data_IF_225487314639
#
_entry.id   IF_225487314639
#
_cell.length_a   1.000
_cell.length_b   1.000
_cell.length_c   1.000
_cell.angle_alpha   90.00
_cell.angle_beta   90.00
_cell.angle_gamma   90.00
#
_symmetry.space_group_name_H-M   'P 1'
#
loop_
_entity.id
_entity.type
_entity.pdbx_description
1 polymer ?
#
# COMPACT_ATOMS: atom_id res chain seq x y z
N UNK A 1 -38.96 -24.05 -20.93
CA UNK A 1 -38.19 -23.64 -19.57
C UNK A 1 -37.31 -23.84 -18.83
N UNK A 2 -37.40 -25.84 -18.23
CA UNK A 2 -36.28 -25.95 -18.00
C UNK A 2 -35.12 -26.00 -18.49
N UNK A 3 -34.68 -26.59 -19.99
CA UNK A 3 -33.61 -26.05 -20.93
C UNK A 3 -33.10 -24.44 -20.72
N UNK A 4 -33.90 -23.73 -20.93
CA UNK A 4 -33.22 -22.49 -20.60
C UNK A 4 -32.66 -22.02 -19.37
N UNK A 5 -33.47 -22.45 -18.18
CA UNK A 5 -32.56 -22.53 -16.93
C UNK A 5 -31.09 -23.29 -16.90
N UNK A 6 -30.98 -24.68 -17.47
CA UNK A 6 -29.96 -25.17 -17.26
C UNK A 6 -28.60 -24.66 -18.23
N UNK A 7 -29.21 -24.10 -19.55
CA UNK A 7 -27.90 -23.35 -20.04
C UNK A 7 -27.71 -21.88 -19.08
N UNK A 8 -28.13 -21.12 -18.59
CA UNK A 8 -28.31 -19.80 -17.57
C UNK A 8 -26.99 -20.68 -16.67
N UNK A 9 -27.68 -21.59 -16.02
CA UNK A 9 -26.76 -22.16 -15.19
C UNK A 9 -25.29 -22.62 -15.37
N UNK A 10 -25.01 -23.28 -16.71
CA UNK A 10 -24.03 -23.46 -17.15
C UNK A 10 -23.05 -22.27 -17.72
N UNK A 11 -23.93 -21.06 -18.08
CA UNK A 11 -23.25 -20.01 -18.64
C UNK A 11 -22.49 -18.91 -17.16
N UNK A 12 -23.51 -19.28 -16.01
CA UNK A 12 -23.03 -18.70 -14.74
C UNK A 12 -22.03 -19.68 -14.30
N UNK A 13 -21.76 -20.92 -14.25
CA UNK A 13 -20.68 -21.96 -13.64
C UNK A 13 -18.98 -21.50 -14.90
N UNK A 14 -19.34 -21.11 -16.34
CA UNK A 14 -18.09 -20.95 -17.37
C UNK A 14 -17.70 -19.41 -16.80
N UNK A 15 -18.41 -18.98 -15.91
CA UNK A 15 -18.37 -17.24 -15.40
C UNK A 15 -17.07 -17.42 -14.47
N UNK A 16 -17.38 -18.81 -13.70
CA UNK A 16 -16.16 -18.67 -12.32
C UNK A 16 -15.46 -19.41 -12.77
N UNK A 17 -14.82 -20.06 -14.03
CA UNK A 17 -13.58 -20.96 -14.03
C UNK A 17 -12.53 -20.57 -15.29
N UNK A 18 -12.82 -19.31 -15.93
CA UNK A 18 -11.63 -18.40 -16.47
C UNK A 18 -11.18 -17.22 -16.37
N UNK A 19 -10.98 -17.28 -15.38
CA UNK A 19 -10.58 -16.34 -14.19
C UNK A 19 -9.09 -16.63 -14.04
N UNK A 20 -8.14 -16.16 -15.21
CA UNK A 20 -6.80 -15.48 -15.14
C UNK A 20 -6.29 -15.24 -13.73
N UNK A 21 -6.07 -15.70 -12.59
CA UNK A 21 -5.51 -15.06 -11.41
C UNK A 21 -5.29 -13.82 -11.65
N UNK A 22 -5.69 -12.83 -10.82
CA UNK A 22 -5.41 -11.59 -10.57
C UNK A 22 -3.53 -11.38 -10.07
N UNK A 23 -2.63 -12.16 -10.52
CA UNK A 23 -1.17 -12.67 -9.77
C UNK A 23 -0.01 -11.20 -10.41
N UNK A 24 -0.36 -11.09 -11.64
CA UNK A 24 0.37 -10.03 -12.50
C UNK A 24 0.16 -8.83 -12.13
N UNK A 25 -1.50 -8.45 -12.08
CA UNK A 25 -1.94 -7.12 -11.43
C UNK A 25 -1.35 -6.82 -10.01
N UNK A 26 -1.88 -7.56 -8.86
CA UNK A 26 -1.36 -7.66 -7.68
C UNK A 26 -0.23 -7.54 -7.24
N UNK A 27 0.57 -8.58 -8.09
CA UNK A 27 2.12 -8.09 -7.82
C UNK A 27 2.90 -6.79 -8.73
N UNK A 28 2.21 -6.19 -9.74
CA UNK A 28 2.23 -4.69 -10.08
C UNK A 28 1.82 -3.82 -8.67
N UNK A 29 0.76 -3.83 -8.30
CA UNK A 29 0.55 -3.30 -7.33
C UNK A 29 1.17 -2.76 -6.17
N UNK A 30 1.49 -4.25 -5.65
CA UNK A 30 2.57 -3.69 -4.86
C UNK A 30 3.80 -3.57 -5.20
N UNK A 31 4.48 -3.36 -5.86
CA UNK A 31 5.71 -2.97 -6.78
C UNK A 31 5.83 -1.55 -6.90
N UNK A 32 4.39 -1.01 -7.39
CA UNK A 32 3.45 0.59 -7.00
C UNK A 32 4.30 0.92 -5.31
N UNK A 33 3.24 0.15 -4.19
CA UNK A 33 3.58 0.56 -3.30
C UNK A 33 4.96 0.44 -2.30
N UNK A 34 5.47 -0.38 -3.08
CA UNK A 34 7.05 -0.33 -2.38
C UNK A 34 7.54 0.87 -2.69
N UNK A 35 7.43 1.16 -3.87
CA UNK A 35 8.33 2.31 -4.78
C UNK A 35 7.56 3.44 -4.80
N UNK A 36 6.58 3.81 -4.07
CA UNK A 36 5.78 5.01 -3.37
C UNK A 36 6.65 5.01 -1.88
N UNK A 37 6.69 3.85 -1.31
CA UNK A 37 7.33 3.91 0.21
C UNK A 37 9.05 3.97 0.50
N UNK A 38 9.70 3.75 -0.87
CA UNK A 38 11.08 4.04 -0.59
C UNK A 38 11.32 5.41 -1.25
N UNK A 39 9.91 5.89 -1.99
CA UNK A 39 10.31 7.45 -2.52
C UNK A 39 10.19 7.86 -1.46
N UNK A 40 9.22 8.12 0.08
CA UNK A 40 9.07 8.97 0.87
C UNK A 40 10.14 8.57 1.70
N UNK A 41 10.76 7.31 2.26
CA UNK A 41 12.02 7.15 2.88
C UNK A 41 13.05 7.82 2.61
N UNK A 42 13.29 7.62 0.73
CA UNK A 42 14.34 8.17 0.21
C UNK A 42 14.27 10.32 0.78
N UNK A 43 12.98 10.65 0.29
CA UNK A 43 12.83 12.43 0.78
C UNK A 43 13.15 12.47 1.78
N UNK A 44 13.28 11.68 2.87
CA UNK A 44 13.23 12.41 4.61
C UNK A 44 15.05 11.81 4.74
N UNK A 45 15.81 10.93 4.10
CA UNK A 45 16.97 10.46 4.28
C UNK A 45 18.10 11.00 3.24
N UNK A 46 17.52 11.37 2.56
CA UNK A 46 18.61 12.10 1.22
C UNK A 46 18.57 13.72 1.68
N UNK A 47 17.99 14.08 2.44
CA UNK A 47 17.56 15.39 2.59
C UNK A 47 18.94 16.18 3.91
N UNK A 48 19.24 17.28 3.24
CA UNK A 48 20.37 17.85 4.31
C UNK A 48 19.84 17.95 5.77
N UNK A 49 19.08 18.73 5.19
CA UNK A 49 17.75 19.10 6.38
C UNK A 49 16.64 17.88 6.84
N UNK A 50 16.56 17.44 7.62
CA UNK A 50 15.49 16.14 7.58
C UNK A 50 14.27 16.61 7.70
N UNK A 51 13.96 18.08 8.48
CA UNK A 51 12.72 18.55 8.74
C UNK A 51 12.26 18.87 7.44
N UNK A 52 12.99 19.58 5.94
CA UNK A 52 12.56 19.81 4.82
C UNK A 52 12.24 18.67 4.46
N UNK A 53 13.42 17.78 4.27
CA UNK A 53 13.12 16.14 4.11
C UNK A 53 11.34 15.40 4.27
N UNK A 54 11.29 15.51 5.63
CA UNK A 54 9.52 15.44 5.85
C UNK A 54 8.64 15.88 5.49
N UNK A 55 8.68 17.63 4.87
CA UNK A 55 8.18 18.29 4.06
C UNK A 55 7.73 17.74 2.77
N UNK A 56 8.95 17.37 2.14
CA UNK A 56 8.42 16.93 1.18
C UNK A 56 8.51 15.63 0.52
N UNK A 57 8.40 14.72 1.53
CA UNK A 57 8.11 13.14 1.84
C UNK A 57 5.99 13.20 2.00
N UNK A 58 5.80 14.70 2.93
CA UNK A 58 4.27 14.56 3.20
C UNK A 58 3.98 15.70 1.82
N UNK A 59 4.33 16.57 1.11
CA UNK A 59 4.03 16.67 -0.27
C UNK A 59 3.82 15.10 -1.66
N UNK A 60 4.87 14.67 -1.44
CA UNK A 60 5.09 13.54 -2.44
C UNK A 60 3.59 12.55 -1.79
N UNK A 61 3.56 12.32 -0.53
CA UNK A 61 2.69 11.20 -0.02
C UNK A 61 1.11 12.28 -0.51
N UNK A 62 0.89 13.23 -0.40
CA UNK A 62 -0.12 14.17 -0.68
C UNK A 62 -0.85 13.86 -2.07
N UNK A 63 0.14 14.11 -3.12
CA UNK A 63 0.24 13.99 -4.34
C UNK A 63 -0.17 12.77 -4.92
N UNK A 64 -0.11 11.20 -3.68
CA UNK A 64 -0.15 10.29 -4.51
C UNK A 64 -1.20 9.53 -3.41
N UNK A 65 -1.84 10.34 -2.37
CA UNK A 65 -2.62 9.67 -1.53
C UNK A 65 -3.59 9.11 -2.46
N UNK A 66 -4.89 10.02 -3.05
CA UNK A 66 -5.75 9.71 -3.65
C UNK A 66 -5.76 7.79 -4.84
N UNK A 67 -4.70 7.91 -5.55
CA UNK A 67 -4.11 7.07 -6.28
C UNK A 67 -3.46 5.46 -5.36
N UNK A 68 -2.77 5.83 -4.09
CA UNK A 68 -2.44 5.08 -3.65
C UNK A 68 -3.70 4.13 -2.97
N UNK A 69 -4.89 5.10 -1.82
CA UNK A 69 -5.89 4.63 -1.67
C UNK A 69 -6.50 3.71 -2.43
N UNK A 70 -6.81 4.48 -3.67
CA UNK A 70 -7.55 3.03 -4.63
C UNK A 70 -6.90 2.07 -5.20
N UNK A 71 -5.71 1.81 -4.90
CA UNK A 71 -5.14 1.21 -5.06
C UNK A 71 -5.21 -0.40 -3.94
N UNK A 72 -4.88 0.69 -2.44
CA UNK A 72 -4.92 -0.72 -1.26
C UNK A 72 -6.50 -1.02 -0.88
N UNK A 73 -7.60 -0.10 -1.59
CA UNK A 73 -8.90 -0.64 -1.51
C UNK A 73 -8.99 -1.74 -2.86
N UNK A 74 -8.61 -2.00 -4.01
CA UNK A 74 -8.24 -3.37 -4.64
C UNK A 74 -7.73 -3.86 -3.97
N UNK A 75 -6.58 -3.88 -3.16
CA UNK A 75 -6.13 -4.78 -2.22
C UNK A 75 -6.61 -5.94 -1.19
N UNK A 76 -7.56 -4.52 -0.66
CA UNK A 76 -8.40 -5.44 0.70
C UNK A 76 -9.50 -6.02 -0.26
N UNK A 77 -10.05 -6.00 -1.26
CA UNK A 77 -10.77 -6.37 -1.90
C UNK A 77 -10.79 -7.82 -2.35
N UNK A 78 -9.34 -7.91 -2.58
CA UNK A 78 -9.14 -9.40 -3.20
C UNK A 78 -9.68 -10.73 -2.05
N UNK A 79 -10.67 -11.81 -2.96
CA UNK A 79 -10.96 -12.83 -2.28
C UNK A 79 -9.89 -13.82 -2.19
N UNK A 80 -9.54 -14.76 -1.45
CA UNK A 80 -8.25 -15.69 -1.76
C UNK A 80 -8.36 -16.48 -2.41
N UNK A 81 -9.12 -17.01 -3.51
CA UNK A 81 -9.54 -17.81 -4.78
C UNK A 81 -9.10 -17.03 -5.56
N UNK A 82 -9.02 -15.60 -5.75
CA UNK A 82 -8.36 -15.16 -7.01
C UNK A 82 -6.74 -14.84 -7.36
N UNK A 83 -6.27 -15.16 -5.94
CA UNK A 83 -4.28 -14.86 -6.01
C UNK A 83 -3.71 -16.01 -5.65
N UNK A 84 -2.88 -17.19 -6.04
CA UNK A 84 -1.88 -18.01 -5.58
C UNK A 84 -1.24 -17.30 -4.45
N UNK A 85 -0.67 -18.61 -3.74
CA UNK A 85 -0.20 -18.70 -2.67
C UNK A 85 1.49 -17.70 -2.48
N UNK A 86 2.41 -17.53 -3.32
CA UNK A 86 2.96 -17.35 -3.79
C UNK A 86 2.73 -15.46 -3.71
N UNK A 87 1.78 -14.81 -4.54
CA UNK A 87 1.21 -13.51 -4.52
C UNK A 87 0.68 -12.91 -3.20
N UNK A 88 -0.11 -14.08 -2.11
CA UNK A 88 -0.61 -13.72 -1.29
C UNK A 88 0.66 -13.69 -0.42
N UNK A 89 1.78 -14.41 -0.18
CA UNK A 89 2.59 -14.27 0.63
C UNK A 89 3.67 -12.53 0.41
N UNK A 90 3.21 -12.65 -1.29
CA UNK A 90 4.24 -11.46 -1.32
C UNK A 90 3.52 -10.12 -0.91
N UNK A 91 2.20 -10.16 -0.85
CA UNK A 91 1.47 -9.43 -0.07
C UNK A 91 1.00 -8.89 1.09
N UNK A 92 1.56 -9.95 2.17
CA UNK A 92 2.10 -10.11 3.81
C UNK A 92 3.18 -9.45 3.74
N UNK A 93 4.13 -9.72 3.07
CA UNK A 93 5.67 -9.72 3.44
C UNK A 93 5.61 -8.08 2.76
N UNK A 94 5.49 -7.66 1.63
CA UNK A 94 5.62 -6.42 0.98
C UNK A 94 4.76 -4.92 1.71
N UNK A 95 3.62 -5.28 2.25
CA UNK A 95 2.55 -4.15 3.19
C UNK A 95 3.36 -3.93 4.59
N UNK A 96 4.10 -5.47 4.73
CA UNK A 96 4.45 -5.19 6.37
C UNK A 96 5.92 -4.40 6.66
N UNK A 97 6.83 -4.77 5.09
CA UNK A 97 8.58 -4.45 5.12
C UNK A 97 8.18 -2.93 4.68
N UNK A 98 7.44 -2.14 3.78
CA UNK A 98 6.77 -0.98 3.82
C UNK A 98 6.27 0.22 5.21
N UNK A 99 5.37 -0.77 5.87
CA UNK A 99 5.23 -0.04 7.31
C UNK A 99 6.18 -0.06 7.96
N UNK A 100 7.30 -0.77 8.06
CA UNK A 100 8.39 -1.06 8.50
C UNK A 100 9.42 -0.25 8.56
N UNK A 101 9.71 0.74 7.11
CA UNK A 101 9.96 1.49 6.58
C UNK A 101 9.64 3.01 7.30
N UNK A 102 8.59 3.11 7.11
CA UNK A 102 8.09 3.86 7.62
C UNK A 102 7.94 4.19 9.61
N UNK A 103 8.15 3.08 9.92
CA UNK A 103 7.99 3.08 11.14
C UNK A 103 9.64 3.54 11.75
N UNK A 104 10.73 2.72 11.01
CA UNK A 104 12.21 3.26 10.90
C UNK A 104 12.62 4.51 10.90
N UNK A 105 11.69 5.38 10.37
CA UNK A 105 12.00 6.65 10.10
C UNK A 105 11.41 7.71 11.71
N UNK A 106 10.38 6.98 12.22
CA UNK A 106 10.48 7.48 14.08
C UNK A 106 11.79 6.74 14.26
N UNK A 107 12.00 5.64 14.85
CA UNK A 107 13.30 5.21 15.09
C UNK A 107 14.30 6.06 14.85
N UNK A 108 14.81 6.45 13.55
CA UNK A 108 15.95 6.85 13.25
C UNK A 108 15.79 8.53 13.80
N UNK A 109 14.67 8.98 14.20
CA UNK A 109 14.74 10.40 14.42
C UNK A 109 13.67 10.39 15.06
N UNK A 110 14.21 9.41 16.39
CA UNK A 110 13.91 9.70 17.82
C UNK A 110 14.21 10.96 18.66
N UNK A 111 16.08 10.90 18.48
CA UNK A 111 16.40 11.64 19.21
C UNK A 111 16.07 13.33 18.26
N UNK A 112 15.73 13.32 17.25
CA UNK A 112 15.19 14.40 16.97
C UNK A 112 14.23 15.15 17.33
N UNK A 113 13.26 14.46 17.15
CA UNK A 113 12.36 14.62 17.55
C UNK A 113 11.55 14.37 19.48
N UNK A 114 12.71 14.53 19.81
CA UNK A 114 12.53 14.82 21.62
C UNK A 114 13.22 16.41 21.82
N UNK A 115 13.45 16.70 20.82
CA UNK A 115 14.53 18.10 21.21
C UNK A 115 13.74 19.16 20.03
N UNK A 116 12.94 18.78 19.03
CA UNK A 116 12.10 19.26 18.38
C UNK A 116 10.83 19.22 18.24
N UNK A 117 9.94 20.00 18.70
CA UNK A 117 8.74 19.58 18.93
C UNK A 117 7.98 19.55 17.43
N UNK A 118 8.24 20.55 16.43
CA UNK A 118 7.95 20.97 15.30
C UNK A 118 8.21 20.11 14.25
N UNK A 119 9.62 19.15 14.26
CA UNK A 119 9.83 18.21 13.83
C UNK A 119 9.09 16.74 13.53
N UNK A 120 8.95 16.66 15.20
CA UNK A 120 8.40 15.82 16.09
C UNK A 120 6.33 15.34 14.79
N UNK A 121 6.09 16.51 15.06
CA UNK A 121 5.21 17.18 14.94
C UNK A 121 4.86 16.87 13.07
N UNK A 122 6.13 16.91 12.21
CA UNK A 122 5.45 16.83 11.29
C UNK A 122 5.68 15.47 10.60
N UNK A 123 6.43 14.51 11.68
CA UNK A 123 7.18 13.00 11.13
C UNK A 123 5.61 12.27 11.81
N UNK A 124 4.85 12.52 13.00
CA UNK A 124 4.34 11.81 13.53
C UNK A 124 2.94 12.04 12.69
N UNK A 125 2.98 13.40 11.72
CA UNK A 125 1.66 13.54 10.57
C UNK A 125 1.90 12.31 9.64
N UNK A 126 3.06 12.54 9.13
CA UNK A 126 3.57 11.86 7.81
C UNK A 126 3.39 10.09 7.93
N UNK A 127 3.67 9.38 9.45
CA UNK A 127 3.45 8.15 10.13
C UNK A 127 2.29 7.83 9.94
N UNK A 128 1.41 9.11 10.90
CA UNK A 128 -0.10 8.64 10.79
C UNK A 128 -1.33 8.88 9.13
N UNK A 129 -0.55 9.40 8.21
CA UNK A 129 -0.83 9.84 7.19
C UNK A 129 -0.79 8.51 6.71
N UNK A 130 0.47 7.98 6.28
CA UNK A 130 0.81 7.04 5.85
C UNK A 130 0.20 5.33 6.45
N UNK A 131 0.15 5.08 7.50
CA UNK A 131 -1.52 4.57 8.54
C UNK A 131 -2.23 4.58 7.43
N UNK A 132 -3.26 5.77 7.54
CA UNK A 132 -4.44 5.39 7.26
C UNK A 132 -4.79 5.12 5.92
N UNK A 133 -3.66 4.85 5.19
CA UNK A 133 -3.82 3.62 3.65
C UNK A 133 -4.71 2.20 4.30
N UNK A 134 -4.24 2.06 5.21
CA UNK A 134 -4.33 0.59 5.71
C UNK A 134 -5.49 0.62 6.44
N UNK A 135 -6.47 2.00 7.06
CA UNK A 135 -7.61 1.84 7.69
C UNK A 135 -8.93 1.14 6.81
N UNK A 136 -9.08 0.46 7.54
CA UNK A 136 -10.75 -0.08 7.17
C UNK A 136 -11.92 0.96 6.77
#
# INVERSE_FOLDING_TARGET
MRTIVLAILIALACLLITGCKKDAEIKTLLTDFDSFTDELVKRVDAASDPSAGVDEAQKYFDSKKTAMSAKMDTLKSIRGYQVGEETKKMMETSLVEDAKKIANLQVKYISTSMRDAAFKGKLDKLTRDYQSLFKM
#
